data_IF_583927650020
#
_entry.id   IF_583927650020
#
_cell.length_a   1.000
_cell.length_b   1.000
_cell.length_c   1.000
_cell.angle_alpha   90.00
_cell.angle_beta   90.00
_cell.angle_gamma   90.00
#
_symmetry.space_group_name_H-M   'P 1'
#
loop_
_entity.id
_entity.type
_entity.pdbx_description
1 polymer ?
#
# COMPACT_ATOMS: atom_id res chain seq x y z
N UNK A 1 1.57 15.36 -23.54
CA UNK A 1 3.10 15.58 -22.85
C UNK A 1 2.69 16.33 -21.50
N UNK A 2 2.32 15.26 -20.49
CA UNK A 2 2.21 15.57 -19.05
C UNK A 2 2.96 13.98 -18.79
N UNK A 3 3.75 13.74 -18.31
CA UNK A 3 4.30 12.28 -17.83
C UNK A 3 4.63 12.91 -16.53
N UNK A 4 4.06 12.69 -15.89
CA UNK A 4 4.12 12.96 -14.15
C UNK A 4 3.14 11.43 -13.97
N UNK A 5 3.84 11.07 -13.08
CA UNK A 5 3.28 9.57 -12.34
C UNK A 5 3.48 10.15 -10.81
N UNK A 6 3.23 11.40 -10.54
CA UNK A 6 2.63 12.10 -9.82
C UNK A 6 1.62 11.58 -8.75
N UNK A 7 1.78 10.61 -8.13
CA UNK A 7 0.29 10.19 -7.15
C UNK A 7 0.67 11.16 -6.52
N UNK A 8 -0.91 12.15 -6.45
CA UNK A 8 -1.02 13.17 -5.78
C UNK A 8 -1.43 12.56 -4.58
N UNK A 9 -0.95 12.62 -3.39
CA UNK A 9 -0.59 11.99 -2.14
C UNK A 9 -2.58 13.02 -1.52
N UNK A 10 -3.70 12.12 -1.84
CA UNK A 10 -4.98 12.48 -1.48
C UNK A 10 -5.06 12.59 0.00
N UNK A 11 -4.46 13.31 1.04
CA UNK A 11 -4.28 12.91 2.41
C UNK A 11 -5.62 13.45 2.51
N UNK A 12 -6.59 11.91 2.95
CA UNK A 12 -7.05 12.00 4.48
C UNK A 12 -6.88 10.86 5.25
N UNK A 13 -6.66 10.87 6.44
CA UNK A 13 -6.61 9.93 7.44
C UNK A 13 -7.58 8.51 7.33
N UNK A 14 -8.60 8.85 7.02
CA UNK A 14 -10.09 8.00 6.83
C UNK A 14 -9.91 7.54 5.15
N UNK A 15 -9.44 7.10 4.29
CA UNK A 15 -9.62 6.55 3.41
C UNK A 15 -10.20 5.11 3.67
N UNK A 16 -11.56 4.83 3.58
CA UNK A 16 -12.36 3.84 3.66
C UNK A 16 -12.47 3.50 1.63
N UNK A 17 -12.19 2.16 1.25
CA UNK A 17 -12.33 2.30 -0.06
C UNK A 17 -13.28 0.72 -0.08
N UNK A 18 -13.85 0.68 -0.89
CA UNK A 18 -15.11 -0.84 -1.29
C UNK A 18 -14.06 -1.43 -2.58
N UNK A 19 -13.51 -2.74 -2.19
CA UNK A 19 -12.83 -3.24 -3.42
C UNK A 19 -13.45 -4.63 -3.54
N UNK A 20 -13.61 -5.15 -4.56
CA UNK A 20 -14.39 -6.66 -4.29
C UNK A 20 -15.64 -7.06 -3.60
N UNK A 21 -16.30 -6.11 -3.15
CA UNK A 21 -17.02 -6.35 -1.95
C UNK A 21 -16.82 -5.81 -0.65
N UNK A 22 -15.51 -6.12 -0.41
CA UNK A 22 -14.78 -5.44 1.03
C UNK A 22 -14.99 -4.05 1.24
N UNK A 23 -15.20 -3.47 2.62
CA UNK A 23 -14.97 -2.46 2.91
C UNK A 23 -13.41 -2.43 3.82
N UNK A 24 -12.50 -2.05 2.60
CA UNK A 24 -10.99 -2.07 3.58
C UNK A 24 -10.67 -0.74 3.80
N UNK A 25 -10.16 -0.62 5.23
CA UNK A 25 -9.35 0.55 6.10
C UNK A 25 -7.61 0.64 5.23
N UNK A 26 -7.64 1.67 4.72
CA UNK A 26 -6.09 1.42 3.80
C UNK A 26 -5.16 2.40 4.54
N UNK A 27 -5.42 2.71 5.79
CA UNK A 27 -4.67 3.54 7.02
C UNK A 27 -4.71 2.21 8.06
N UNK A 28 -5.30 1.71 8.33
CA UNK A 28 -5.13 -0.22 9.23
C UNK A 28 -3.61 -0.79 8.22
N UNK A 29 -3.69 -0.89 7.00
CA UNK A 29 -2.79 -1.36 6.01
C UNK A 29 -1.70 -1.09 6.07
N UNK A 30 -1.41 0.75 6.09
CA UNK A 30 -0.26 1.24 6.19
C UNK A 30 0.65 1.32 7.81
N UNK A 31 -0.09 1.10 8.94
CA UNK A 31 0.01 1.01 10.06
C UNK A 31 0.92 -0.15 10.09
N UNK A 32 0.09 -1.62 10.02
CA UNK A 32 0.75 -2.56 9.81
C UNK A 32 1.96 -2.87 9.06
N UNK A 33 2.47 -1.83 8.02
CA UNK A 33 3.58 -2.01 7.04
C UNK A 33 4.33 -1.32 7.83
N UNK A 34 4.06 -0.24 8.59
CA UNK A 34 5.14 0.06 9.68
C UNK A 34 5.39 -0.11 10.83
N UNK A 35 4.87 -1.24 11.36
CA UNK A 35 5.22 -2.10 12.01
C UNK A 35 6.11 -2.87 12.12
N UNK A 36 6.83 -3.30 10.89
CA UNK A 36 7.65 -3.99 10.06
C UNK A 36 9.31 -3.14 11.07
N UNK A 37 10.00 -3.87 11.73
CA UNK A 37 10.85 -2.50 11.53
C UNK A 37 12.01 -1.76 10.97
N UNK A 38 11.95 -2.24 9.76
CA UNK A 38 12.83 -1.71 8.77
C UNK A 38 12.00 -1.30 8.29
N UNK A 39 10.77 -0.82 7.76
CA UNK A 39 9.83 0.35 7.39
C UNK A 39 9.79 1.36 7.97
N UNK A 40 10.35 2.07 7.48
CA UNK A 40 9.97 3.77 7.81
C UNK A 40 8.91 4.32 7.63
N UNK A 41 8.12 4.41 6.54
CA UNK A 41 7.24 5.04 6.32
C UNK A 41 6.41 4.05 5.32
N UNK A 42 4.91 3.93 5.28
CA UNK A 42 4.06 3.38 4.06
C UNK A 42 3.01 4.04 3.90
N UNK A 43 2.77 4.50 2.20
CA UNK A 43 1.20 4.74 1.81
C UNK A 43 0.61 3.80 1.35
N UNK A 44 -0.73 3.65 1.60
CA UNK A 44 -1.42 2.67 0.78
C UNK A 44 -2.51 3.21 0.28
N UNK A 45 -2.85 3.00 -1.07
CA UNK A 45 -3.91 3.78 -2.17
C UNK A 45 -4.75 2.60 -2.79
N UNK A 46 -5.72 2.79 -3.13
CA UNK A 46 -6.49 1.98 -4.14
C UNK A 46 -6.64 2.68 -5.62
N UNK A 47 -6.08 1.93 -6.41
CA UNK A 47 -6.28 2.59 -7.93
C UNK A 47 -6.63 1.29 -8.83
N UNK A 48 -7.18 1.84 -10.27
CA UNK A 48 -7.62 0.80 -10.77
C UNK A 48 -5.99 0.19 -11.64
N UNK A 49 -5.90 -1.31 -11.65
CA UNK A 49 -5.05 -2.11 -12.04
C UNK A 49 -5.03 -2.47 -13.76
N UNK A 50 -4.13 -2.37 -14.42
CA UNK A 50 -4.22 -2.63 -15.92
C UNK A 50 -5.39 -3.12 -16.69
N UNK A 51 -6.35 -3.81 -15.93
CA UNK A 51 -7.91 -4.04 -16.40
C UNK A 51 -8.78 -3.52 -16.28
N UNK A 52 -8.46 -2.21 -15.78
CA UNK A 52 -9.22 -1.54 -14.88
C UNK A 52 -10.39 -1.61 -13.60
N UNK A 53 -9.72 -3.13 -12.75
CA UNK A 53 -10.10 -3.23 -11.53
C UNK A 53 -9.29 -2.61 -10.59
N UNK A 54 -10.45 -1.62 -9.75
CA UNK A 54 -9.83 -1.50 -8.44
C UNK A 54 -8.80 -2.79 -7.46
N UNK A 55 -7.84 -1.92 -7.36
CA UNK A 55 -6.28 -3.22 -6.41
C UNK A 55 -6.26 -1.99 -5.27
N UNK A 56 -5.22 -2.82 -4.40
CA UNK A 56 -4.32 -2.12 -3.52
C UNK A 56 -3.11 -1.95 -3.69
N UNK A 57 -2.54 -0.78 -3.63
CA UNK A 57 -1.09 -0.43 -3.79
C UNK A 57 -0.78 -0.19 -2.57
N UNK A 58 0.53 -0.09 -2.15
CA UNK A 58 1.52 -0.02 -1.14
C UNK A 58 2.46 0.51 -1.55
N UNK A 59 3.66 1.74 -0.92
CA UNK A 59 4.59 2.00 -1.18
C UNK A 59 5.19 2.43 0.14
N UNK A 60 6.20 1.55 0.12
CA UNK A 60 7.23 1.83 1.48
C UNK A 60 8.55 2.43 1.20
N UNK A 61 8.99 3.25 2.30
CA UNK A 61 10.13 4.00 2.86
C UNK A 61 11.42 2.75 3.89
N UNK A 62 12.30 2.63 3.04
CA UNK A 62 13.41 1.94 3.73
C UNK A 62 14.66 2.57 3.48
N UNK A 63 15.52 2.22 4.62
CA UNK A 63 16.94 2.37 3.78
C UNK A 63 17.62 0.92 3.90
N UNK A 64 16.84 -0.30 3.40
CA UNK A 64 17.54 -1.50 3.67
C UNK A 64 16.75 -2.34 2.26
N UNK A 65 16.81 -2.83 1.39
CA UNK A 65 16.34 -3.44 0.01
C UNK A 65 14.94 -4.25 0.76
N UNK A 66 13.85 -3.91 0.48
CA UNK A 66 13.07 -4.60 0.74
C UNK A 66 12.45 -6.55 0.21
N UNK A 67 12.36 -7.05 0.93
CA UNK A 67 11.86 -8.45 0.05
C UNK A 67 10.68 -8.58 0.68
N UNK A 68 9.68 -7.74 -0.68
CA UNK A 68 8.13 -8.16 -0.07
C UNK A 68 7.27 -9.36 -0.46
N UNK A 69 8.13 -10.55 -0.18
CA UNK A 69 7.60 -11.62 -0.30
C UNK A 69 7.52 -12.06 1.50
N UNK A 70 8.97 -11.84 2.01
CA UNK A 70 8.44 -11.68 3.49
C UNK A 70 7.41 -10.47 4.30
N UNK A 71 7.62 -9.51 3.60
CA UNK A 71 6.76 -8.29 3.74
C UNK A 71 4.96 -9.11 3.57
N UNK A 72 4.99 -9.69 2.29
CA UNK A 72 3.69 -10.19 2.54
C UNK A 72 2.97 -11.38 3.68
N UNK A 73 4.23 -11.49 3.74
CA UNK A 73 4.20 -13.13 5.03
C UNK A 73 4.19 -12.74 6.64
N UNK A 74 4.69 -11.59 6.49
CA UNK A 74 4.28 -10.55 7.93
C UNK A 74 2.97 -9.93 8.13
N UNK A 75 2.76 -9.33 6.98
CA UNK A 75 1.08 -8.61 7.64
C UNK A 75 0.22 -9.49 7.45
N UNK A 76 0.05 -10.82 6.54
CA UNK A 76 -0.62 -11.70 6.58
C UNK A 76 -1.14 -12.46 7.93
N UNK A 77 0.32 -12.14 8.87
CA UNK A 77 -0.57 -12.35 10.00
C UNK A 77 -1.38 -11.91 10.91
N UNK A 78 -1.80 -10.47 10.34
CA UNK A 78 -2.33 -9.40 11.32
C UNK A 78 -3.59 -9.32 10.21
N UNK A 79 -3.73 -9.11 8.95
CA UNK A 79 -4.48 -8.83 7.98
C UNK A 79 -4.89 -9.86 7.24
N UNK A 80 -6.20 -9.63 6.90
CA UNK A 80 -7.60 -11.04 5.93
C UNK A 80 -6.64 -11.04 4.35
N UNK A 81 -6.50 -11.89 3.81
CA UNK A 81 -6.12 -11.97 2.33
C UNK A 81 -6.65 -10.81 1.58
N UNK A 82 -7.55 -10.17 1.55
CA UNK A 82 -8.24 -9.59 0.85
C UNK A 82 -7.86 -8.00 0.77
N UNK A 83 -6.97 -7.69 2.18
CA UNK A 83 -6.41 -6.67 2.74
C UNK A 83 -4.78 -6.22 2.05
N UNK A 84 -4.30 -7.55 1.72
CA UNK A 84 -3.48 -7.91 1.09
C UNK A 84 -2.79 -6.90 -0.31
N UNK A 85 -1.62 -5.57 0.17
CA UNK A 85 -1.62 -5.12 -1.27
C UNK A 85 -1.29 -5.89 -2.57
N UNK A 86 -1.90 -6.22 -3.46
CA UNK A 86 -1.41 -6.31 -5.30
C UNK A 86 -0.36 -6.01 -5.28
N UNK A 87 0.14 -4.95 -5.56
CA UNK A 87 1.25 -4.22 -5.99
C UNK A 87 2.18 -3.64 -4.69
N UNK A 88 3.14 -4.11 -4.05
CA UNK A 88 4.40 -3.05 -3.60
C UNK A 88 5.53 -2.42 -4.06
N UNK A 89 5.75 -1.54 -3.79
CA UNK A 89 7.02 -0.65 -4.41
C UNK A 89 7.63 -0.19 -2.94
N UNK A 90 9.03 -0.41 -3.53
CA UNK A 90 10.02 0.85 -2.25
C UNK A 90 10.47 1.72 -2.93
N UNK A 91 10.30 3.31 -2.57
CA UNK A 91 10.24 4.05 -3.00
C UNK A 91 11.56 5.26 -1.97
N UNK A 92 12.32 6.21 -2.47
CA UNK A 92 13.01 6.65 -1.58
C UNK A 92 12.21 7.67 -0.75
N UNK A 93 11.36 8.27 -0.90
CA UNK A 93 10.08 9.11 -0.23
C UNK A 93 9.01 9.48 -0.97
N UNK A 94 8.02 9.76 -0.32
CA UNK A 94 6.64 10.40 -1.45
C UNK A 94 6.60 11.72 -1.13
N UNK A 95 6.20 12.47 -2.23
CA UNK A 95 5.88 14.12 -2.17
C UNK A 95 4.39 14.54 -1.57
#
# INVERSE_FOLDING_TARGET
MASDGSIEYLGRIDEQVKIRGFRIELEEIANVLCRIDYIEDAAVIARDDARGEKAIYSYVVSNVNVDFKEVRKEIRKELPDYMIPAYMMQIEKYQ
#
